data_IF_647725436831
#
_entry.id   IF_647725436831
#
_cell.length_a   1.000
_cell.length_b   1.000
_cell.length_c   1.000
_cell.angle_alpha   90.00
_cell.angle_beta   90.00
_cell.angle_gamma   90.00
#
_symmetry.space_group_name_H-M   'P 1'
#
loop_
_entity.id
_entity.type
_entity.pdbx_description
1 polymer ?
#
# COMPACT_ATOMS: atom_id res chain seq x y z
N UNK A 1 5.62 -3.93 -22.00
CA UNK A 1 5.13 -3.69 -21.14
C UNK A 1 5.35 -4.52 -19.26
N UNK A 2 3.74 -5.43 -19.96
CA UNK A 2 4.15 -7.10 -18.97
C UNK A 2 4.89 -7.34 -17.82
N UNK A 3 6.18 -7.25 -19.35
CA UNK A 3 7.85 -7.96 -18.44
C UNK A 3 8.36 -7.23 -17.87
N UNK A 4 7.98 -6.02 -17.62
CA UNK A 4 9.10 -4.61 -17.08
C UNK A 4 7.97 -5.14 -15.15
N UNK A 5 6.60 -4.74 -15.50
CA UNK A 5 6.00 -5.00 -14.16
C UNK A 5 6.21 -6.12 -13.29
N UNK A 6 6.56 -7.56 -13.90
CA UNK A 6 6.46 -9.06 -13.78
C UNK A 6 8.12 -8.78 -12.53
N UNK A 7 9.40 -8.30 -13.18
CA UNK A 7 10.27 -8.22 -12.81
C UNK A 7 10.37 -6.60 -11.73
N UNK A 8 10.06 -5.54 -11.77
CA UNK A 8 10.28 -4.56 -10.86
C UNK A 8 9.10 -4.37 -9.79
N UNK A 9 8.19 -5.01 -9.87
CA UNK A 9 7.70 -5.03 -8.70
C UNK A 9 7.94 -5.92 -7.36
N UNK A 10 8.36 -7.28 -7.89
CA UNK A 10 8.81 -8.31 -6.45
C UNK A 10 10.11 -7.61 -5.88
N UNK A 11 10.70 -6.76 -6.81
CA UNK A 11 12.23 -6.47 -6.66
C UNK A 11 11.94 -5.31 -5.47
N UNK A 12 11.26 -4.27 -5.88
CA UNK A 12 10.45 -3.37 -4.98
C UNK A 12 9.56 -3.79 -3.95
N UNK A 13 8.74 -4.84 -3.48
CA UNK A 13 9.01 -5.48 -2.26
C UNK A 13 10.20 -5.29 -1.63
N UNK A 14 10.41 -6.43 -2.05
CA UNK A 14 12.51 -7.19 -1.24
C UNK A 14 12.75 -5.72 -0.65
N UNK A 15 12.76 -4.36 -1.67
CA UNK A 15 13.58 -3.33 -1.20
C UNK A 15 13.00 -2.74 0.31
N UNK A 16 11.41 -2.67 -0.31
CA UNK A 16 10.68 -2.22 0.91
C UNK A 16 10.73 -3.03 2.32
N UNK A 17 10.56 -4.31 1.88
CA UNK A 17 10.70 -4.97 3.04
C UNK A 17 11.88 -5.14 4.23
N UNK A 18 13.05 -5.30 3.25
CA UNK A 18 14.65 -4.92 3.53
C UNK A 18 14.59 -3.87 4.42
N UNK A 19 14.29 -2.83 3.92
CA UNK A 19 14.32 -1.11 4.94
C UNK A 19 13.72 -1.19 6.16
N UNK A 20 12.22 -2.03 6.10
CA UNK A 20 11.48 -2.39 7.17
C UNK A 20 12.39 -2.90 8.18
N UNK A 21 12.81 -3.96 7.82
CA UNK A 21 13.87 -4.79 8.73
C UNK A 21 14.90 -4.09 9.75
N UNK A 22 15.32 -3.40 8.51
CA UNK A 22 16.95 -2.62 9.04
C UNK A 22 16.74 -1.75 10.31
N UNK A 23 15.24 -1.36 9.92
CA UNK A 23 14.75 -0.12 10.93
C UNK A 23 13.81 -0.65 11.85
N UNK A 24 13.84 -2.02 12.35
CA UNK A 24 12.98 -2.45 12.92
C UNK A 24 11.83 -2.93 12.83
N UNK A 25 10.74 -1.80 12.18
CA UNK A 25 9.63 -2.20 11.89
C UNK A 25 8.74 -3.36 11.80
N UNK A 26 9.51 -3.78 11.06
CA UNK A 26 8.88 -5.18 10.75
C UNK A 26 8.16 -6.11 11.95
N UNK A 27 8.89 -5.53 13.21
CA UNK A 27 8.83 -6.19 14.37
C UNK A 27 7.53 -5.75 15.18
N UNK A 28 6.83 -4.28 14.52
CA UNK A 28 5.84 -4.04 15.42
C UNK A 28 4.62 -4.87 15.11
N UNK A 29 3.60 -4.04 16.13
CA UNK A 29 2.29 -5.00 15.92
C UNK A 29 1.65 -4.63 14.57
N UNK A 30 0.90 -5.32 14.16
CA UNK A 30 0.27 -4.64 13.14
C UNK A 30 -0.95 -4.31 13.09
N UNK A 31 -1.00 -4.18 14.47
CA UNK A 31 -2.47 -3.51 14.90
C UNK A 31 -2.17 -2.19 14.91
N UNK A 32 -0.95 -1.83 14.86
CA UNK A 32 -0.60 -0.44 14.91
C UNK A 32 -0.60 0.62 13.45
N UNK A 33 -0.06 -0.27 12.61
CA UNK A 33 0.14 -0.25 11.36
C UNK A 33 -1.19 -0.20 10.46
N UNK A 34 -2.34 -0.44 11.22
CA UNK A 34 -3.48 -0.08 10.61
C UNK A 34 -4.11 1.60 10.70
N UNK A 35 -3.43 2.44 11.44
CA UNK A 35 -3.67 3.43 11.39
C UNK A 35 -3.03 4.20 10.90
N UNK A 36 -1.89 4.00 10.53
CA UNK A 36 -0.94 4.10 8.95
C UNK A 36 -1.66 4.15 7.80
N UNK A 37 -2.35 2.98 7.76
CA UNK A 37 -3.10 2.42 6.67
C UNK A 37 -4.88 3.53 6.14
N UNK A 38 -4.92 3.80 7.43
CA UNK A 38 -6.21 4.99 7.50
C UNK A 38 -5.58 6.62 7.71
N UNK A 39 -4.62 6.69 7.61
CA UNK A 39 -4.03 7.76 7.49
C UNK A 39 -3.60 8.05 5.57
N UNK A 40 -3.05 7.19 5.25
CA UNK A 40 -3.02 7.35 3.97
C UNK A 40 -3.99 7.01 3.12
N UNK A 41 -4.77 6.12 3.50
CA UNK A 41 -6.24 6.27 3.04
C UNK A 41 -7.37 7.78 3.18
N UNK A 42 -6.68 8.19 3.97
CA UNK A 42 -7.13 9.42 4.49
C UNK A 42 -6.67 10.86 3.49
N UNK A 43 -5.01 10.77 2.64
CA UNK A 43 -5.08 11.27 2.41
C UNK A 43 -5.06 11.50 0.73
N UNK A 44 -5.23 10.13 0.60
CA UNK A 44 -6.12 9.41 -1.29
C UNK A 44 -7.60 10.62 -1.15
N UNK A 45 -8.28 10.30 -0.40
CA UNK A 45 -9.60 11.01 0.14
C UNK A 45 -9.26 12.18 -0.24
N UNK A 46 -8.67 12.89 0.62
CA UNK A 46 -8.24 14.39 0.75
C UNK A 46 -8.20 14.84 -0.22
N UNK A 47 -7.20 14.12 -1.53
CA UNK A 47 -6.66 14.41 -2.78
C UNK A 47 -7.51 14.76 -3.74
N UNK A 48 -8.20 13.80 -3.41
CA UNK A 48 -9.22 13.49 -4.54
C UNK A 48 -10.31 14.84 -4.38
N UNK A 49 -10.78 14.63 -3.57
CA UNK A 49 -12.09 16.39 -2.77
C UNK A 49 -11.49 17.24 -3.18
N UNK A 50 -10.28 17.68 -2.97
CA UNK A 50 -9.60 18.80 -3.51
C UNK A 50 -8.97 18.85 -5.02
N UNK A 51 -9.42 18.01 -5.49
CA UNK A 51 -8.52 18.03 -7.44
C UNK A 51 -7.04 17.91 -7.38
N UNK A 52 -6.51 17.42 -6.45
CA UNK A 52 -4.93 17.52 -6.24
C UNK A 52 -4.59 16.01 -6.59
N UNK A 53 -4.32 16.48 -8.01
CA UNK A 53 -3.86 15.21 -8.72
C UNK A 53 -1.80 14.40 -8.47
N UNK A 54 -1.65 15.67 -7.89
CA UNK A 54 -0.17 14.85 -7.81
C UNK A 54 -0.36 14.00 -6.15
N UNK A 55 -0.65 15.06 -5.09
CA UNK A 55 -0.82 14.42 -4.28
C UNK A 55 -1.59 12.82 -4.17
N UNK A 56 -2.57 13.01 -5.20
CA UNK A 56 -3.38 11.38 -5.19
C UNK A 56 -2.26 10.73 -5.89
N UNK A 57 -1.67 10.65 -6.87
CA UNK A 57 -0.96 10.11 -7.53
C UNK A 57 0.73 9.70 -5.84
N UNK A 58 1.05 10.47 -5.25
CA UNK A 58 1.71 10.24 -4.37
C UNK A 58 0.96 8.94 -3.43
N UNK A 59 0.00 8.97 -2.83
CA UNK A 59 -0.83 8.54 -1.96
C UNK A 59 -1.21 7.00 -2.58
N UNK A 60 -1.56 6.55 -3.74
CA UNK A 60 -1.36 5.64 -4.29
C UNK A 60 -0.32 4.56 -4.08
N UNK A 61 1.42 5.54 -4.12
CA UNK A 61 2.62 4.71 -4.09
C UNK A 61 2.41 4.86 -2.72
N UNK A 62 2.04 5.43 -1.58
CA UNK A 62 2.27 5.40 0.14
C UNK A 62 1.38 4.33 0.58
N UNK A 63 0.02 4.23 -0.58
CA UNK A 63 -0.47 3.12 0.02
C UNK A 63 -0.14 2.01 0.44
N UNK A 64 0.21 1.51 -1.14
CA UNK A 64 0.57 0.24 -1.00
C UNK A 64 2.08 -0.14 -0.57
N UNK A 65 3.24 0.71 -0.37
CA UNK A 65 4.01 0.85 0.95
C UNK A 65 3.52 0.37 1.71
N UNK A 66 2.72 1.27 2.62
CA UNK A 66 1.91 1.05 4.10
C UNK A 66 1.69 -0.68 4.23
N UNK A 67 0.93 -0.85 2.81
CA UNK A 67 0.33 -2.50 2.99
C UNK A 67 1.54 -3.55 3.00
N UNK A 68 2.42 -3.23 2.22
CA UNK A 68 3.76 -4.06 2.07
C UNK A 68 4.27 -4.13 3.61
N UNK A 69 4.01 -3.62 4.86
CA UNK A 69 4.44 -3.55 5.46
C UNK A 69 3.58 -4.31 6.51
N UNK A 70 2.69 -3.59 6.71
CA UNK A 70 1.73 -4.30 7.24
C UNK A 70 1.15 -5.89 7.13
N UNK A 71 1.21 -6.50 5.82
CA UNK A 71 1.62 -7.48 5.15
C UNK A 71 3.21 -8.32 6.07
N UNK A 72 4.22 -7.93 5.72
CA UNK A 72 5.38 -8.22 6.46
C UNK A 72 5.07 -8.30 8.22
N UNK A 73 4.37 -7.94 8.94
CA UNK A 73 4.57 -7.56 10.39
C UNK A 73 3.43 -8.84 10.51
N UNK A 74 2.31 -8.66 10.06
CA UNK A 74 0.90 -9.79 9.88
C UNK A 74 1.99 -11.18 9.62
N UNK A 75 2.63 -11.39 8.84
CA UNK A 75 3.31 -12.69 8.21
C UNK A 75 4.51 -13.26 9.04
N UNK A 76 4.47 -12.37 10.49
CA UNK A 76 5.88 -12.49 10.93
C UNK A 76 7.17 -12.06 9.78
N UNK A 77 7.24 -11.61 9.30
CA UNK A 77 8.10 -11.22 7.95
C UNK A 77 8.79 -12.37 7.11
N UNK A 78 7.60 -13.46 6.95
CA UNK A 78 7.25 -13.79 5.72
C UNK A 78 7.99 -13.39 4.40
N UNK A 79 8.68 -13.92 3.94
CA UNK A 79 9.17 -12.72 2.09
C UNK A 79 8.28 -12.91 1.11
N UNK A 80 8.30 -12.19 0.41
CA UNK A 80 7.61 -11.63 -0.46
C UNK A 80 5.48 -11.82 -0.10
N UNK A 81 5.42 -12.63 0.71
CA UNK A 81 3.82 -12.67 0.90
C UNK A 81 2.80 -11.77 0.80
N UNK A 82 3.66 -10.25 0.51
CA UNK A 82 2.60 -9.18 -0.65
C UNK A 82 2.51 -9.70 -1.67
N UNK A 83 3.46 -10.43 -2.87
CA UNK A 83 2.76 -10.86 -3.58
C UNK A 83 1.82 -11.43 -4.14
N UNK A 84 1.11 -12.31 -3.45
CA UNK A 84 -0.31 -13.30 -3.45
C UNK A 84 -1.30 -12.12 -3.84
N UNK A 85 -1.07 -10.96 -3.28
CA UNK A 85 -2.24 -9.86 -3.20
C UNK A 85 -1.92 -8.99 -4.26
N UNK A 86 -0.46 -8.95 -4.84
CA UNK A 86 -0.61 -7.84 -5.99
C UNK A 86 -0.97 -8.84 -7.35
N UNK A 87 -0.87 -9.86 -7.55
CA UNK A 87 -1.20 -10.62 -9.13
C UNK A 87 -2.73 -10.91 -9.26
N UNK A 88 -3.55 -10.03 -8.39
CA UNK A 88 -5.09 -10.34 -8.47
C UNK A 88 -5.33 -10.41 -9.79
N UNK A 89 -6.10 -10.97 -10.76
CA UNK A 89 -6.80 -10.76 -11.44
C UNK A 89 -8.32 -9.93 -10.94
N UNK A 90 -8.23 -8.67 -11.99
CA UNK A 90 -9.24 -7.34 -11.51
C UNK A 90 -10.08 -7.64 -12.57
N UNK A 91 -11.26 -7.14 -11.35
CA UNK A 91 -12.74 -6.81 -11.89
C UNK A 91 -12.67 -5.93 -13.24
N UNK A 92 -13.59 -5.84 -14.29
CA UNK A 92 -13.89 -4.84 -15.21
C UNK A 92 -13.86 -2.98 -14.03
N UNK A 93 -13.21 -2.15 -14.99
CA UNK A 93 -13.46 -1.30 -14.39
C UNK A 93 -15.36 -0.40 -14.47
N UNK A 94 -15.49 -0.14 -12.74
CA UNK A 94 -16.88 0.15 -12.45
C UNK A 94 -17.30 1.82 -11.99
N UNK A 95 -15.86 2.40 -13.04
CA UNK A 95 -15.86 4.16 -12.29
C UNK A 95 -15.02 4.25 -10.59
N UNK A 96 -15.01 5.44 -11.38
CA UNK A 96 -13.64 6.36 -9.94
C UNK A 96 -14.00 6.16 -9.12
N UNK A 97 -15.92 6.46 -8.58
CA UNK A 97 -16.21 6.66 -7.26
C UNK A 97 -16.79 5.33 -6.78
N UNK A 98 -16.93 4.01 -7.51
CA UNK A 98 -16.99 2.90 -7.38
C UNK A 98 -15.77 2.51 -6.39
N UNK A 99 -14.67 2.34 -7.14
CA UNK A 99 -13.38 2.14 -6.85
C UNK A 99 -12.90 2.60 -4.99
N UNK A 100 -13.09 4.35 -5.38
CA UNK A 100 -12.75 4.97 -4.16
C UNK A 100 -13.83 4.04 -2.71
N UNK A 101 -14.94 4.01 -3.02
CA UNK A 101 -16.05 3.51 -2.28
C UNK A 101 -15.49 2.13 -1.65
N UNK A 102 -15.10 1.31 -2.58
CA UNK A 102 -15.07 0.01 -2.31
C UNK A 102 -13.76 0.19 -0.89
N UNK A 103 -12.70 0.63 -1.34
CA UNK A 103 -11.46 1.24 -0.59
C UNK A 103 -12.23 1.37 0.87
N UNK A 104 -13.38 2.82 0.79
CA UNK A 104 -13.46 3.05 2.20
C UNK A 104 -14.20 1.72 3.09
N UNK A 105 -15.27 1.09 1.82
CA UNK A 105 -15.56 0.01 2.87
C UNK A 105 -14.61 -1.33 3.29
N UNK A 106 -13.57 -1.09 2.67
CA UNK A 106 -12.29 -2.55 3.05
C UNK A 106 -11.82 -1.89 4.62
N UNK A 107 -12.56 -0.28 5.13
CA UNK A 107 -11.78 -0.18 6.77
C UNK A 107 -12.14 -1.30 7.45
N UNK A 108 -13.11 -1.51 7.73
CA UNK A 108 -13.74 -2.31 8.54
C UNK A 108 -13.43 -3.80 8.65
N UNK A 109 -13.21 -4.36 7.17
CA UNK A 109 -12.57 -5.50 6.78
C UNK A 109 -11.30 -5.74 7.51
N UNK A 110 -10.37 -4.71 7.36
CA UNK A 110 -8.87 -4.36 7.73
C UNK A 110 -9.06 -4.67 9.31
N UNK A 111 -9.95 -4.21 10.05
CA UNK A 111 -9.94 -4.18 11.67
C UNK A 111 -10.29 -5.64 11.67
N UNK A 112 -10.79 -6.37 10.65
CA UNK A 112 -11.77 -7.96 11.11
C UNK A 112 -10.42 -8.92 11.81
N UNK A 113 -9.10 -8.65 11.64
CA UNK A 113 -8.66 -9.87 12.36
C UNK A 113 -7.62 -10.35 11.07
N UNK A 114 -7.82 -11.39 11.53
CA UNK A 114 -6.85 -12.73 10.75
C UNK A 114 -7.76 -13.08 9.50
N UNK A 115 -9.00 -12.69 9.21
CA UNK A 115 -9.70 -13.02 7.99
C UNK A 115 -9.49 -11.90 6.94
N UNK A 116 -9.42 -10.65 7.63
CA UNK A 116 -9.34 -9.69 6.95
C UNK A 116 -8.09 -8.96 6.00
N UNK A 117 -6.93 -9.83 6.34
CA UNK A 117 -5.91 -9.29 5.12
C UNK A 117 -6.22 -9.75 4.11
N UNK A 118 -7.09 -10.88 3.45
CA UNK A 118 -7.40 -11.54 2.15
C UNK A 118 -8.31 -10.16 1.78
N UNK A 119 -8.49 -9.25 1.99
CA UNK A 119 -9.24 -7.86 1.59
C UNK A 119 -8.55 -7.12 1.13
N UNK A 120 -7.10 -6.96 1.41
CA UNK A 120 -5.75 -6.27 0.67
C UNK A 120 -5.87 -6.65 -0.91
N UNK A 121 -5.82 -7.74 -1.40
CA UNK A 121 -6.21 -8.03 -2.95
C UNK A 121 -6.83 -7.20 -3.49
N UNK A 122 -7.95 -6.53 -2.92
CA UNK A 122 -8.95 -6.13 -3.75
C UNK A 122 -8.85 -4.51 -3.46
N UNK A 123 -8.82 -4.39 -2.48
CA UNK A 123 -7.76 -3.20 -2.22
C UNK A 123 -6.79 -2.82 -3.37
N UNK A 124 -5.51 -3.32 -3.37
CA UNK A 124 -4.89 -3.22 -4.69
C UNK A 124 -5.53 -2.75 -5.92
N UNK A 125 -6.34 -3.82 -6.18
CA UNK A 125 -7.52 -4.12 -7.71
C UNK A 125 -7.97 -2.56 -7.57
N UNK A 126 -8.72 -1.87 -6.88
CA UNK A 126 -9.08 -0.70 -6.53
C UNK A 126 -7.92 0.30 -6.75
N UNK A 127 -6.94 0.42 -6.46
CA UNK A 127 -5.68 1.30 -6.18
C UNK A 127 -4.81 0.63 -8.00
N UNK A 128 -5.25 -0.31 -8.51
CA UNK A 128 -4.80 -0.36 -9.73
C UNK A 128 -5.80 0.53 -10.70
N UNK A 129 -6.67 0.18 -10.44
CA UNK A 129 -7.80 0.22 -11.19
C UNK A 129 -7.88 2.33 -11.91
N UNK A 130 -7.94 2.63 -10.52
CA UNK A 130 -7.66 4.57 -9.97
C UNK A 130 -6.84 4.61 -10.14
N UNK A 131 -5.12 4.32 -10.62
CA UNK A 131 -4.00 4.53 -11.30
C UNK A 131 -4.38 4.69 -12.57
N UNK A 132 -4.68 3.80 -13.18
CA UNK A 132 -5.45 3.65 -14.69
C UNK A 132 -6.08 4.81 -15.22
N UNK A 133 -7.43 4.88 -14.59
CA UNK A 133 -7.93 5.96 -15.12
C UNK A 133 -7.03 7.39 -15.18
N UNK A 134 -6.35 7.59 -14.43
CA UNK A 134 -5.04 8.85 -14.64
C UNK A 134 -4.32 8.62 -15.72
N UNK A 135 -4.06 7.57 -16.11
CA UNK A 135 -2.98 6.96 -17.15
C UNK A 135 -2.06 6.93 -16.28
N UNK A 136 -1.69 6.89 -15.21
CA UNK A 136 -0.76 5.91 -14.60
C UNK A 136 -0.63 4.53 -14.15
N UNK A 137 0.47 4.27 -13.89
CA UNK A 137 1.35 2.94 -13.66
C UNK A 137 1.33 2.30 -12.13
N UNK A 138 0.30 1.89 -11.58
CA UNK A 138 0.49 1.71 -10.11
C UNK A 138 2.43 1.37 -9.32
N UNK A 139 2.58 0.62 -9.71
CA UNK A 139 4.24 -0.07 -9.53
C UNK A 139 5.25 1.40 -9.96
N UNK A 140 4.81 2.30 -11.09
CA UNK A 140 5.82 3.45 -10.76
C UNK A 140 5.23 4.24 -9.62
N UNK A 141 4.66 4.16 -9.38
CA UNK A 141 3.92 4.92 -8.24
C UNK A 141 4.38 4.54 -7.08
N UNK A 142 4.27 3.47 -6.25
CA UNK A 142 5.47 2.42 -5.83
C UNK A 142 6.99 3.25 -5.89
N UNK A 143 7.46 2.88 -7.32
CA UNK A 143 8.64 3.12 -7.12
C UNK A 143 8.99 4.96 -6.68
N UNK A 144 7.95 5.36 -7.04
CA UNK A 144 8.48 6.68 -6.42
C UNK A 144 8.42 6.74 -4.82
N UNK A 145 7.24 6.75 -4.42
CA UNK A 145 7.12 6.35 -2.78
C UNK A 145 8.26 5.69 -2.25
N UNK A 146 9.18 4.74 -2.59
CA UNK A 146 10.33 4.06 -2.56
C UNK A 146 11.14 5.20 -2.38
N UNK A 147 11.27 5.82 -3.24
CA UNK A 147 12.86 6.71 -3.97
C UNK A 147 12.65 7.82 -2.70
N UNK A 148 11.54 8.57 -1.85
CA UNK A 148 11.42 9.13 -1.20
C UNK A 148 11.69 8.89 0.04
N UNK A 149 10.98 7.14 0.31
CA UNK A 149 11.69 6.77 2.04
C UNK A 149 13.22 5.94 2.33
N UNK A 150 13.65 5.72 1.22
CA UNK A 150 14.62 4.91 1.09
C UNK A 150 15.98 4.82 2.10
N UNK A 151 16.06 6.94 2.10
CA UNK A 151 16.89 7.11 3.11
C UNK A 151 16.84 8.03 4.26
N UNK A 152 15.28 7.46 4.41
CA UNK A 152 14.27 8.26 5.60
C UNK A 152 15.10 7.38 7.41
N UNK A 153 15.48 8.03 8.27
CA UNK A 153 15.46 7.81 9.51
C UNK A 153 14.76 8.34 10.15
N UNK A 154 14.90 7.05 11.46
CA UNK A 154 13.70 7.42 12.29
C UNK A 154 13.98 6.23 13.58
N UNK A 155 12.75 6.54 14.69
CA UNK A 155 13.21 5.96 15.67
C UNK A 155 11.54 5.11 16.12
N UNK A 156 11.63 3.89 16.33
CA UNK A 156 10.62 3.61 17.31
C UNK A 156 9.94 4.03 18.71
N UNK A 157 9.14 4.73 18.84
CA UNK A 157 8.27 5.46 19.95
C UNK A 157 7.12 4.91 20.59
N UNK A 158 6.36 4.05 21.25
CA UNK A 158 5.42 3.57 21.85
C UNK A 158 5.01 2.73 21.03
N UNK A 159 5.59 1.59 19.89
CA UNK A 159 5.32 0.71 19.44
C UNK A 159 5.44 1.23 18.09
N UNK A 160 5.73 2.28 17.50
CA UNK A 160 5.61 3.26 15.87
C UNK A 160 6.76 4.35 15.76
N UNK A 161 7.07 3.66 14.19
CA UNK A 161 7.86 4.52 13.58
C UNK A 161 7.70 5.52 13.42
N UNK A 162 8.62 6.64 14.21
CA UNK A 162 8.58 8.03 13.24
C UNK A 162 9.03 8.63 13.33
N UNK A 163 9.17 9.26 11.98
CA UNK A 163 10.49 9.80 11.11
C UNK A 163 10.54 11.37 11.32
#
# INVERSE_FOLDING_TARGET
>A
MITNELKEMPLLIAKIEEWSMVRGIHNLPYETQRYKIMEEFGELFGAYYRGNLELLKDSLGDIVVTLIIYVQQFSNGERNFFEEFWWVDKDEFKGLSYHLDQIATSTNLIYAGASGIWVLRYVIADLKHIAKHYGWNLTECVEHAWEEIKDRKGRVVDGVWVH
#
